data_IF_899861731929
#
_entry.id   IF_899861731929
#
_cell.length_a   1.000
_cell.length_b   1.000
_cell.length_c   1.000
_cell.angle_alpha   90.00
_cell.angle_beta   90.00
_cell.angle_gamma   90.00
#
_symmetry.space_group_name_H-M   'P 1'
#
loop_
_entity.id
_entity.type
_entity.pdbx_description
1 polymer ?
#
# COMPACT_ATOMS: atom_id res chain seq x y z
N UNK A 1 -0.25 10.07 18.43
CA UNK A 1 -0.55 10.20 17.12
C UNK A 1 -1.05 8.82 16.65
N UNK A 2 -2.59 9.22 16.74
CA UNK A 2 -3.20 8.21 16.45
C UNK A 2 -3.83 7.61 14.86
N UNK A 3 -2.85 7.96 13.95
CA UNK A 3 -3.42 7.72 12.46
C UNK A 3 -2.30 7.33 11.83
N UNK A 4 -2.56 5.93 10.46
CA UNK A 4 -1.46 5.48 9.84
C UNK A 4 -1.02 6.93 8.43
N UNK A 5 0.54 6.53 8.83
CA UNK A 5 1.25 7.02 7.97
C UNK A 5 1.53 8.83 8.58
N UNK A 6 1.23 9.05 9.53
CA UNK A 6 1.28 10.05 10.34
C UNK A 6 3.12 11.12 9.96
N UNK A 7 3.80 9.89 9.77
CA UNK A 7 5.42 10.60 9.55
C UNK A 7 5.94 10.63 8.26
N UNK A 8 7.08 10.58 7.80
CA UNK A 8 7.81 11.01 6.85
C UNK A 8 7.36 10.12 5.34
N UNK A 9 7.28 8.73 5.87
CA UNK A 9 6.95 7.90 4.98
C UNK A 9 5.54 8.43 4.44
N UNK A 10 4.46 9.11 5.14
CA UNK A 10 3.06 9.30 4.93
C UNK A 10 3.30 10.54 3.82
N UNK A 11 4.19 11.39 4.29
CA UNK A 11 4.18 13.01 3.28
C UNK A 11 4.87 12.30 1.99
N UNK A 12 5.92 11.16 2.09
CA UNK A 12 6.09 10.50 0.61
C UNK A 12 5.45 10.05 0.06
N UNK A 13 3.96 9.18 0.52
CA UNK A 13 3.13 8.55 -0.18
C UNK A 13 1.95 9.85 -0.70
N UNK A 14 1.67 10.66 0.30
CA UNK A 14 0.73 11.66 -0.11
C UNK A 14 1.29 12.46 -1.40
N UNK A 15 2.37 12.34 -1.28
CA UNK A 15 3.05 13.60 -2.18
C UNK A 15 3.05 13.14 -3.75
N UNK A 16 2.99 11.46 -4.13
CA UNK A 16 3.23 10.85 -4.88
C UNK A 16 1.64 10.56 -5.34
N UNK A 17 0.50 10.69 -4.44
CA UNK A 17 -0.90 10.50 -4.87
C UNK A 17 -1.34 12.27 -5.36
N UNK A 18 -0.99 13.17 -4.83
CA UNK A 18 -1.04 14.43 -5.22
C UNK A 18 -0.53 14.87 -6.25
N UNK A 19 0.48 14.25 -6.64
CA UNK A 19 1.42 14.33 -8.40
C UNK A 19 0.49 13.61 -9.15
N UNK A 20 0.65 12.68 -8.91
CA UNK A 20 -0.31 11.42 -10.08
C UNK A 20 -1.97 11.87 -9.88
N UNK A 21 -2.41 11.66 -9.27
CA UNK A 21 -3.68 11.66 -9.26
C UNK A 21 -4.25 13.03 -8.90
N UNK A 22 -3.41 13.93 -8.56
CA UNK A 22 -4.48 15.43 -8.15
C UNK A 22 -5.22 15.46 -6.83
N UNK A 23 -4.69 14.14 -5.70
CA UNK A 23 -5.33 14.43 -4.45
C UNK A 23 -4.58 14.25 -3.47
N UNK A 24 -4.97 14.94 -2.72
CA UNK A 24 -3.83 15.63 -1.49
C UNK A 24 -4.03 14.88 -0.23
N UNK A 25 -3.37 15.38 0.79
CA UNK A 25 -3.22 14.09 1.92
C UNK A 25 -5.08 14.11 2.73
N UNK A 26 -5.84 15.58 2.77
CA UNK A 26 -7.37 15.47 3.37
C UNK A 26 -7.96 14.23 2.35
N UNK A 27 -7.96 14.96 1.05
CA UNK A 27 -8.90 14.24 -0.05
C UNK A 27 -8.41 12.71 0.22
N UNK A 28 -7.38 12.55 0.05
CA UNK A 28 -7.08 10.57 0.08
C UNK A 28 -7.65 10.15 1.32
N UNK A 29 -7.19 10.73 2.64
CA UNK A 29 -7.97 10.24 3.62
C UNK A 29 -9.19 9.99 3.89
N UNK A 30 -9.89 10.81 3.07
CA UNK A 30 -11.40 10.33 3.10
C UNK A 30 -11.78 9.55 2.22
N UNK A 31 -11.25 9.12 0.96
CA UNK A 31 -11.40 8.38 0.25
C UNK A 31 -10.71 6.78 0.37
N UNK A 32 -9.51 6.63 0.77
CA UNK A 32 -8.97 5.65 1.45
C UNK A 32 -9.10 5.18 2.42
N UNK A 33 -9.37 3.76 3.00
CA UNK A 33 -9.03 3.31 4.09
C UNK A 33 -7.66 2.83 4.16
N UNK A 34 -7.13 2.96 4.92
CA UNK A 34 -5.79 3.00 5.26
C UNK A 34 -5.82 1.27 7.04
N UNK A 35 -4.83 0.80 6.61
CA UNK A 35 -4.41 -0.40 7.51
C UNK A 35 -3.44 -0.71 7.46
N UNK A 36 -2.85 -1.42 8.85
CA UNK A 36 -1.60 -1.94 8.71
C UNK A 36 -1.66 -3.55 8.97
N UNK A 37 -0.69 -4.25 7.68
CA UNK A 37 -0.52 -5.65 8.44
C UNK A 37 -0.19 -6.11 9.70
N UNK A 38 0.23 -5.64 10.60
CA UNK A 38 0.47 -5.36 12.09
C UNK A 38 -0.09 -4.56 12.68
N UNK A 39 -1.16 -4.59 13.71
CA UNK A 39 -2.40 -3.72 14.71
C UNK A 39 -1.55 -2.93 15.58
N UNK A 40 -0.06 -4.30 16.15
CA UNK A 40 0.40 -3.59 17.21
C UNK A 40 2.07 -3.68 16.60
N UNK A 41 2.03 -1.93 17.37
CA UNK A 41 4.25 -1.88 17.16
C UNK A 41 5.00 -2.62 17.51
N UNK A 42 5.43 -3.66 16.35
CA UNK A 42 6.88 -4.31 16.33
C UNK A 42 8.04 -4.26 17.72
N UNK A 43 7.74 -2.79 18.07
CA UNK A 43 9.15 -2.50 18.70
C UNK A 43 10.77 -1.90 17.52
N UNK A 44 11.65 -1.53 18.44
CA UNK A 44 12.88 -0.57 17.60
C UNK A 44 13.62 -1.78 17.03
N UNK A 45 13.86 -1.03 16.14
CA UNK A 45 15.09 -2.02 16.23
C UNK A 45 16.36 -1.94 16.03
N UNK A 46 17.71 -2.62 17.16
CA UNK A 46 18.56 -2.00 17.98
C UNK A 46 19.28 -0.87 16.93
N UNK A 47 19.76 -1.43 15.31
CA UNK A 47 20.49 -0.39 14.77
C UNK A 47 19.87 0.78 14.42
N UNK A 48 18.41 0.99 13.76
CA UNK A 48 17.94 2.22 13.07
C UNK A 48 16.89 2.09 12.89
N UNK A 49 15.40 2.54 13.56
CA UNK A 49 14.18 2.68 12.49
C UNK A 49 13.23 1.59 13.63
N UNK A 50 11.94 1.41 12.82
CA UNK A 50 11.15 0.51 13.52
C UNK A 50 11.71 -1.36 12.90
N UNK A 51 11.03 -2.02 13.96
CA UNK A 51 11.82 -3.47 13.24
C UNK A 51 10.32 -3.94 12.96
N UNK A 52 10.65 -4.40 11.47
CA UNK A 52 9.67 -5.09 10.74
C UNK A 52 9.07 -6.25 11.57
N UNK A 53 7.73 -6.59 11.26
CA UNK A 53 6.96 -7.93 12.12
C UNK A 53 7.72 -9.04 11.58
N UNK A 54 7.77 -10.17 12.69
CA UNK A 54 7.87 -11.35 12.37
C UNK A 54 6.88 -12.16 11.78
N UNK A 55 7.22 -13.37 10.90
CA UNK A 55 6.13 -13.75 10.62
C UNK A 55 4.74 -14.93 11.79
N UNK A 56 4.99 -14.62 12.96
CA UNK A 56 4.30 -14.88 14.10
C UNK A 56 2.93 -13.90 13.84
N UNK A 57 3.87 -12.95 13.96
CA UNK A 57 3.29 -11.37 14.46
C UNK A 57 2.37 -11.30 13.04
N UNK A 58 2.64 -11.38 12.17
CA UNK A 58 1.63 -11.11 10.74
C UNK A 58 0.82 -12.07 10.47
N UNK A 59 0.78 -13.92 11.27
CA UNK A 59 -0.31 -14.87 11.18
C UNK A 59 -1.31 -13.68 12.43
N UNK A 60 -0.65 -13.91 13.70
CA UNK A 60 -1.52 -13.35 15.02
C UNK A 60 -2.50 -12.22 14.03
N UNK A 61 -2.01 -11.34 13.35
CA UNK A 61 -2.56 -9.91 12.90
C UNK A 61 -3.76 -10.59 11.66
N UNK A 62 -3.59 -11.44 11.09
CA UNK A 62 -4.24 -11.58 9.48
C UNK A 62 -5.46 -11.76 9.80
N UNK A 63 -6.32 -12.25 10.57
CA UNK A 63 -7.41 -12.15 10.82
C UNK A 63 -8.32 -10.78 11.12
N UNK A 64 -7.34 -9.70 11.27
CA UNK A 64 -8.08 -8.24 11.29
C UNK A 64 -8.37 -7.65 9.49
N UNK A 65 -6.84 -7.86 8.62
CA UNK A 65 -7.22 -7.71 7.57
C UNK A 65 -8.16 -8.80 6.76
N UNK A 66 -8.41 -9.71 7.13
CA UNK A 66 -9.54 -10.93 6.35
C UNK A 66 -11.02 -9.90 6.91
N UNK A 67 -11.01 -9.72 8.29
CA UNK A 67 -12.01 -8.93 9.02
C UNK A 67 -12.86 -7.93 8.17
N UNK A 68 -11.58 -7.34 8.06
CA UNK A 68 -11.60 -5.65 6.81
C UNK A 68 -12.13 -6.33 5.54
N UNK A 69 -11.34 -7.04 4.67
CA UNK A 69 -12.06 -7.72 3.25
C UNK A 69 -13.52 -8.02 3.17
N UNK A 70 -14.02 -8.91 4.29
CA UNK A 70 -15.38 -9.18 4.22
C UNK A 70 -16.13 -8.02 4.61
N UNK A 71 -15.76 -6.50 5.27
CA UNK A 71 -16.64 -5.52 5.47
C UNK A 71 -16.75 -4.69 4.60
N UNK A 72 -15.37 -4.53 3.94
CA UNK A 72 -15.07 -3.36 2.93
C UNK A 72 -15.47 -4.16 1.70
N UNK A 73 -15.05 -5.30 1.19
CA UNK A 73 -15.23 -5.61 -0.04
C UNK A 73 -14.43 -4.97 -1.41
N UNK A 74 -13.18 -4.44 -1.02
CA UNK A 74 -12.48 -3.62 -1.75
C UNK A 74 -12.36 -3.95 -3.44
N UNK A 75 -12.34 -3.24 -4.13
CA UNK A 75 -12.61 -3.95 -5.73
C UNK A 75 -11.12 -3.60 -6.08
N UNK A 76 -10.31 -2.28 -5.59
CA UNK A 76 -8.97 -2.04 -5.80
C UNK A 76 -8.15 -1.86 -3.73
N UNK A 77 -6.65 -2.91 -4.29
CA UNK A 77 -6.16 -2.65 -3.02
C UNK A 77 -4.50 -2.02 -3.12
N UNK A 78 -4.15 -0.99 -2.44
CA UNK A 78 -2.95 -0.67 -2.80
C UNK A 78 -1.78 -1.21 -1.88
N UNK A 79 -1.07 -2.62 -1.91
CA UNK A 79 -0.08 -2.95 -0.70
C UNK A 79 1.20 -2.26 -0.83
N UNK A 80 1.42 -1.57 0.27
CA UNK A 80 2.51 -0.83 -0.02
C UNK A 80 3.73 -0.98 1.07
N UNK A 81 4.95 -1.65 0.16
CA UNK A 81 6.18 -2.11 0.56
C UNK A 81 5.78 -3.92 0.74
N UNK A 82 7.56 -4.89 0.88
CA UNK A 82 7.37 -5.91 0.68
C UNK A 82 6.21 -6.86 1.41
N UNK A 83 6.35 -6.15 2.81
CA UNK A 83 5.81 -7.21 3.74
C UNK A 83 3.94 -6.91 3.37
N UNK A 84 3.31 -5.72 3.02
CA UNK A 84 2.10 -5.44 2.44
C UNK A 84 1.79 -6.14 1.32
N UNK A 85 2.49 -6.26 0.04
CA UNK A 85 2.84 -7.16 -0.45
C UNK A 85 2.54 -8.90 -0.68
N UNK A 86 3.29 -9.04 0.25
CA UNK A 86 3.07 -10.76 0.16
C UNK A 86 2.32 -11.08 1.11
N UNK A 87 1.30 -10.14 1.56
CA UNK A 87 0.04 -10.75 1.80
C UNK A 87 -1.11 -10.92 1.26
N UNK A 88 -0.81 -10.89 -0.15
CA UNK A 88 -1.95 -10.94 -1.39
C UNK A 88 -1.42 -11.64 -2.46
N UNK A 89 0.13 -11.56 -2.83
CA UNK A 89 0.92 -11.83 -3.70
C UNK A 89 2.46 -12.95 -3.97
N UNK A 90 2.70 -13.91 -4.09
CA UNK A 90 4.03 -14.28 -3.69
C UNK A 90 4.75 -13.78 -4.81
N UNK A 91 5.68 -13.00 -5.16
CA UNK A 91 6.51 -12.51 -5.49
C UNK A 91 8.29 -12.68 -5.39
N UNK A 92 9.09 -12.35 -6.50
CA UNK A 92 11.00 -12.63 -6.20
C UNK A 92 11.28 -11.26 -6.13
N UNK A 93 11.22 -10.40 -7.25
CA UNK A 93 11.85 -9.20 -6.98
C UNK A 93 10.87 -7.63 -7.08
N UNK A 94 10.85 -7.08 -6.63
CA UNK A 94 9.93 -5.85 -6.67
C UNK A 94 10.10 -5.22 -8.20
N UNK A 95 10.92 -5.40 -8.87
CA UNK A 95 10.98 -4.91 -10.58
C UNK A 95 9.87 -5.93 -11.22
N UNK A 96 9.27 -7.19 -10.21
CA UNK A 96 8.43 -7.86 -10.92
C UNK A 96 7.22 -7.68 -10.87
N UNK A 97 6.68 -6.84 -10.04
CA UNK A 97 5.57 -7.07 -9.49
C UNK A 97 5.48 -5.29 -9.57
N UNK A 98 6.35 -4.13 -9.12
CA UNK A 98 5.69 -3.07 -9.21
C UNK A 98 5.29 -2.56 -11.07
N UNK A 99 3.92 -1.37 -11.16
CA UNK A 99 3.71 -1.09 -12.21
C UNK A 99 2.63 -1.86 -13.04
N UNK A 100 2.23 -3.21 -11.75
CA UNK A 100 1.20 -3.94 -12.98
C UNK A 100 -0.04 -4.12 -12.03
N UNK A 101 -1.23 -3.93 -12.69
CA UNK A 101 -2.61 -4.43 -11.86
C UNK A 101 -2.80 -5.88 -11.45
N UNK A 102 -3.05 -6.73 -10.85
CA UNK A 102 -3.06 -8.06 -10.89
C UNK A 102 -4.41 -8.51 -10.22
N UNK A 103 -5.50 -9.59 -10.79
CA UNK A 103 -6.52 -9.65 -10.39
C UNK A 103 -5.82 -10.96 -9.06
N UNK A 104 -6.79 -10.75 -8.10
CA UNK A 104 -6.09 -11.42 -7.08
C UNK A 104 -8.19 -12.40 -6.88
N UNK A 105 -8.14 -13.34 -6.01
CA UNK A 105 -8.99 -13.53 -5.24
C UNK A 105 -8.37 -14.18 -3.42
N UNK A 106 -8.80 -12.72 -2.92
CA UNK A 106 -8.63 -12.75 -1.39
C UNK A 106 -9.70 -12.94 -0.33
N UNK A 107 -9.52 -14.61 0.79
CA UNK A 107 -10.54 -14.88 1.36
C UNK A 107 -12.06 -15.03 0.54
N UNK A 108 -12.25 -15.08 -0.48
CA UNK A 108 -13.39 -15.55 -1.30
C UNK A 108 -13.71 -14.24 -2.27
N UNK A 109 -13.39 -13.34 -1.54
CA UNK A 109 -13.37 -12.14 -2.49
C UNK A 109 -12.37 -11.59 -3.85
N UNK A 110 -12.97 -11.38 -5.07
CA UNK A 110 -11.86 -11.16 -6.16
C UNK A 110 -12.02 -9.69 -6.03
N UNK A 111 -10.50 -8.62 -5.92
CA UNK A 111 -10.31 -7.79 -6.48
C UNK A 111 -9.22 -7.30 -6.99
N UNK A 112 -8.89 -6.28 -7.34
CA UNK A 112 -7.51 -5.94 -8.40
C UNK A 112 -6.19 -5.21 -7.27
N UNK A 113 -5.04 -5.80 -7.21
CA UNK A 113 -3.95 -4.97 -6.43
C UNK A 113 -2.46 -4.24 -7.32
N UNK A 114 -2.93 -3.29 -7.06
CA UNK A 114 -1.66 -2.25 -7.68
C UNK A 114 -0.51 -2.43 -6.69
N UNK A 115 0.64 -2.78 -6.79
CA UNK A 115 0.87 -2.87 -5.47
C UNK A 115 2.32 -1.71 -5.38
N UNK A 116 2.35 -0.65 -4.46
CA UNK A 116 3.60 -0.07 -4.41
C UNK A 116 4.39 -0.06 -3.51
N UNK A 117 5.77 0.70 -4.23
CA UNK A 117 7.17 0.63 -2.94
C UNK A 117 7.05 1.36 -1.38
N UNK A 118 7.84 0.84 -0.86
CA UNK A 118 7.75 1.59 0.66
C UNK A 118 8.22 2.80 0.59
N UNK A 119 7.44 3.99 0.73
CA UNK A 119 7.51 5.42 0.54
C UNK A 119 8.89 5.72 1.52
N UNK A 120 9.49 5.21 2.71
CA UNK A 120 10.21 5.67 4.10
C UNK A 120 11.27 6.34 3.25
N UNK A 121 11.94 6.84 4.32
CA UNK A 121 13.28 7.64 3.32
C UNK A 121 15.14 6.38 3.52
N UNK A 122 14.58 5.35 3.81
CA UNK A 122 15.11 4.49 4.40
C UNK A 122 15.65 3.56 2.50
N UNK A 123 14.05 3.69 2.01
CA UNK A 123 13.85 2.93 0.59
C UNK A 123 14.56 3.88 -0.45
N UNK A 124 16.06 3.77 -0.92
CA UNK A 124 15.91 4.54 -2.31
C UNK A 124 15.89 3.93 -3.40
N UNK A 125 15.13 2.45 -2.89
CA UNK A 125 14.91 1.68 -4.25
C UNK A 125 13.93 2.68 -5.45
N UNK A 126 12.50 3.71 -4.95
CA UNK A 126 11.61 4.21 -5.46
C UNK A 126 12.25 5.79 -6.66
N UNK A 127 13.53 6.03 -6.22
CA UNK A 127 14.20 7.08 -6.56
C UNK A 127 15.39 6.73 -7.53
N UNK A 128 15.49 5.22 -7.89
CA UNK A 128 16.33 5.13 -8.21
C UNK A 128 15.77 3.88 -9.46
N UNK A 129 16.25 4.01 -10.89
CA UNK A 129 16.24 2.70 -12.02
C UNK A 129 16.30 1.34 -11.39
N UNK A 130 14.78 0.64 -11.98
CA UNK A 130 14.11 0.71 -12.28
C UNK A 130 12.77 1.30 -11.89
N UNK A 131 13.43 1.03 -9.98
CA UNK A 131 11.82 1.92 -9.15
C UNK A 131 10.99 3.21 -9.21
N UNK A 132 11.95 3.97 -10.06
CA UNK A 132 10.92 5.36 -10.03
C UNK A 132 10.39 5.05 -11.70
N UNK A 133 10.83 4.02 -12.73
CA UNK A 133 9.78 4.22 -13.59
C UNK A 133 8.93 3.46 -13.53
N UNK A 134 9.14 2.25 -12.51
CA UNK A 134 8.07 1.64 -12.28
C UNK A 134 7.10 2.15 -11.31
N UNK A 135 6.98 3.06 -10.15
CA UNK A 135 6.57 3.23 -9.74
C UNK A 135 5.68 4.60 -10.01
N UNK A 136 5.97 5.25 -11.38
CA UNK A 136 4.78 6.11 -12.07
C UNK A 136 4.27 5.00 -12.94
N UNK A 137 4.27 4.01 -13.31
CA UNK A 137 3.74 3.48 -13.83
C UNK A 137 2.67 3.04 -12.91
N UNK A 138 2.96 2.31 -11.92
CA UNK A 138 1.78 1.88 -10.71
C UNK A 138 0.81 3.07 -10.32
N UNK A 139 1.72 4.30 -10.07
CA UNK A 139 0.58 5.50 -10.23
C UNK A 139 -0.25 6.37 -11.35
N UNK A 140 0.28 5.79 -12.50
CA UNK A 140 -0.52 6.07 -14.06
C UNK A 140 -2.30 5.19 -13.99
N UNK A 141 -1.42 3.68 -13.60
CA UNK A 141 -2.47 2.42 -13.42
C UNK A 141 -3.52 2.98 -12.37
N UNK A 142 -3.31 3.24 -11.08
CA UNK A 142 -3.75 3.67 -10.15
C UNK A 142 -5.02 5.16 -10.64
N UNK A 143 -3.92 5.48 -10.88
CA UNK A 143 -4.88 7.21 -12.03
C UNK A 143 -6.24 7.03 -12.54
N UNK A 144 -5.88 5.64 -13.22
CA UNK A 144 -7.23 5.14 -14.31
C UNK A 144 -8.08 4.12 -14.09
N UNK A 145 -7.64 3.90 -12.58
CA UNK A 145 -8.47 2.68 -12.21
C UNK A 145 -9.90 3.06 -12.13
N UNK A 146 -11.06 1.96 -12.61
CA UNK A 146 -12.05 2.45 -12.42
C UNK A 146 -12.71 2.59 -10.81
N UNK A 147 -12.52 2.12 -10.38
CA UNK A 147 -12.50 2.26 -8.53
C UNK A 147 -11.82 3.47 -7.77
N UNK A 148 -10.66 3.72 -8.42
CA UNK A 148 -10.36 5.20 -8.53
C UNK A 148 -11.12 6.38 -8.61
N UNK A 149 -11.21 6.23 -10.09
CA UNK A 149 -12.11 7.25 -11.11
C UNK A 149 -13.27 7.47 -10.48
N UNK A 150 -14.14 6.36 -10.44
CA UNK A 150 -15.26 6.61 -9.67
C UNK A 150 -16.17 7.44 -8.87
N UNK A 151 -15.04 6.87 -7.76
CA UNK A 151 -15.13 7.59 -6.17
C UNK A 151 -14.88 9.29 -6.20
N UNK A 152 -14.11 9.34 -7.47
CA UNK A 152 -13.94 11.33 -7.32
C UNK A 152 -14.69 11.81 -8.33
N UNK A 153 -15.04 11.22 -9.10
CA UNK A 153 -16.47 11.53 -9.82
C UNK A 153 -17.56 11.89 -9.35
N UNK A 154 -18.02 11.32 -7.51
CA UNK A 154 -19.32 11.53 -6.83
C UNK A 154 -19.21 12.20 -5.87
N UNK A 155 -18.34 13.29 -6.35
CA UNK A 155 -18.41 14.60 -5.34
C UNK A 155 -18.57 15.79 -6.48
#
# INVERSE_FOLDING_TARGET
MGRPFAWTAGKTLFAWFERACGVNEEEFRKTVYMAAVCRCFPGKNPVAGDRVPDAQEVVNCSRWLKREFELLQPELVLPVGRLAIEQFVEFGKMADIIGQTLPITYHGHACEVIPLPHPSGASTWHRMEPGKTLLNQALALIAEHPAWTGRMSGR
#
